data_IF_607763068419
#
_entry.id   IF_607763068419
#
_cell.length_a   1.000
_cell.length_b   1.000
_cell.length_c   1.000
_cell.angle_alpha   90.00
_cell.angle_beta   90.00
_cell.angle_gamma   90.00
#
_symmetry.space_group_name_H-M   'P 1'
#
loop_
_entity.id
_entity.type
_entity.pdbx_description
1 polymer ?
#
# COMPACT_ATOMS: atom_id res chain seq x y z
N UNK A 1 12.81 3.38 -15.52
CA UNK A 1 14.22 3.15 -15.64
C UNK A 1 14.07 2.18 -17.39
N UNK A 2 13.61 1.63 -17.33
CA UNK A 2 13.40 0.99 -19.06
C UNK A 2 12.63 1.75 -19.93
N UNK A 3 12.00 2.04 -18.89
CA UNK A 3 10.59 2.95 -20.41
C UNK A 3 11.46 4.38 -20.50
N UNK A 4 12.33 4.98 -19.71
CA UNK A 4 12.86 6.69 -19.84
C UNK A 4 14.26 5.92 -21.46
N UNK A 5 14.43 5.02 -20.95
CA UNK A 5 16.00 4.57 -21.76
C UNK A 5 15.54 4.31 -23.28
N UNK A 6 13.95 3.90 -23.18
CA UNK A 6 14.21 3.59 -24.92
C UNK A 6 12.83 5.03 -25.10
N UNK A 7 12.63 5.64 -24.76
CA UNK A 7 12.44 7.31 -25.21
C UNK A 7 13.62 7.78 -25.75
N UNK A 8 14.84 8.01 -25.34
CA UNK A 8 15.81 9.04 -25.83
C UNK A 8 16.69 8.38 -27.16
N UNK A 9 16.13 7.07 -27.42
CA UNK A 9 17.20 7.04 -28.70
C UNK A 9 16.10 6.79 -29.86
N UNK A 10 14.82 7.58 -30.27
CA UNK A 10 14.16 7.36 -31.59
C UNK A 10 13.49 8.82 -31.81
N UNK A 11 14.27 10.02 -32.50
CA UNK A 11 13.88 10.71 -32.92
C UNK A 11 13.64 12.56 -32.49
N UNK A 12 13.91 13.18 -32.57
CA UNK A 12 14.29 14.20 -33.75
C UNK A 12 14.99 15.51 -33.46
N UNK A 13 16.21 15.81 -34.52
CA UNK A 13 16.44 17.35 -34.77
C UNK A 13 15.67 18.14 -35.39
N UNK A 14 14.70 19.03 -35.04
CA UNK A 14 14.64 20.05 -34.70
C UNK A 14 14.14 21.04 -34.16
N UNK A 15 14.93 22.32 -34.35
CA UNK A 15 14.59 23.40 -33.87
C UNK A 15 13.94 23.56 -33.92
N UNK A 16 13.09 24.03 -32.51
CA UNK A 16 12.11 25.41 -32.26
C UNK A 16 13.02 26.20 -31.46
N UNK A 17 12.12 27.55 -31.72
CA UNK A 17 12.67 28.72 -31.07
C UNK A 17 12.31 28.97 -29.49
N UNK A 18 12.74 27.72 -28.63
CA UNK A 18 11.94 27.46 -27.32
C UNK A 18 12.79 28.36 -26.35
N UNK A 19 11.97 29.38 -26.23
CA UNK A 19 12.07 30.53 -24.96
C UNK A 19 12.79 29.69 -23.72
N UNK A 20 14.01 30.72 -23.34
CA UNK A 20 14.78 29.84 -22.27
C UNK A 20 13.90 30.04 -21.32
N UNK A 21 12.73 30.32 -20.68
CA UNK A 21 12.14 30.14 -19.81
C UNK A 21 11.19 28.27 -19.55
N UNK A 22 11.12 27.99 -21.02
CA UNK A 22 10.54 27.32 -21.01
C UNK A 22 11.45 25.72 -20.77
N UNK A 23 12.28 25.76 -21.74
CA UNK A 23 13.33 25.18 -20.81
C UNK A 23 13.66 24.72 -19.18
N UNK A 24 13.67 25.70 -18.81
CA UNK A 24 13.95 25.84 -17.55
C UNK A 24 12.74 25.11 -16.54
N UNK A 25 11.56 25.59 -16.94
CA UNK A 25 10.30 25.13 -16.09
C UNK A 25 10.66 23.72 -16.83
N UNK A 26 11.39 22.93 -17.79
CA UNK A 26 10.69 21.53 -17.91
C UNK A 26 12.41 20.66 -16.74
N UNK A 27 12.95 21.71 -16.76
CA UNK A 27 14.18 21.47 -15.81
C UNK A 27 13.95 21.04 -14.35
N UNK A 28 13.16 22.02 -13.79
CA UNK A 28 13.07 22.35 -12.61
C UNK A 28 11.43 21.26 -12.40
N UNK A 29 10.81 20.92 -13.23
CA UNK A 29 10.05 19.77 -13.16
C UNK A 29 9.99 18.61 -13.61
N UNK A 30 11.27 18.34 -14.11
CA UNK A 30 11.95 16.70 -13.84
C UNK A 30 12.74 17.36 -12.51
N UNK A 31 13.46 17.97 -11.79
CA UNK A 31 14.33 18.30 -10.68
C UNK A 31 13.14 17.80 -9.32
N UNK A 32 12.32 18.64 -9.60
CA UNK A 32 10.82 17.96 -8.69
C UNK A 32 10.64 16.26 -8.60
N UNK A 33 10.78 15.77 -10.11
CA UNK A 33 10.30 14.32 -9.92
C UNK A 33 11.60 13.96 -9.41
N UNK A 34 12.59 14.04 -9.59
CA UNK A 34 14.10 13.22 -9.00
C UNK A 34 13.94 13.72 -7.45
N UNK A 35 13.76 15.11 -6.68
CA UNK A 35 13.80 15.50 -5.62
C UNK A 35 12.45 15.13 -4.95
N UNK A 36 11.31 14.65 -5.31
CA UNK A 36 10.39 14.05 -4.88
C UNK A 36 10.84 12.55 -3.97
N UNK A 37 11.26 12.42 -3.05
CA UNK A 37 11.89 11.31 -2.57
C UNK A 37 11.23 9.89 -3.18
N UNK A 38 11.41 9.22 -3.22
CA UNK A 38 11.01 7.89 -3.45
C UNK A 38 9.90 7.40 -1.99
N UNK A 39 10.28 8.44 -1.14
CA UNK A 39 9.38 8.27 0.12
C UNK A 39 7.58 8.07 0.39
N UNK A 40 7.23 8.00 -1.24
CA UNK A 40 5.94 7.92 -1.01
C UNK A 40 5.80 6.09 -1.57
N UNK A 41 6.64 5.24 -1.73
CA UNK A 41 7.29 4.06 -1.56
C UNK A 41 7.63 3.80 -0.22
N UNK A 42 7.88 4.32 0.93
CA UNK A 42 8.18 4.46 2.22
C UNK A 42 7.88 2.32 2.13
N UNK A 43 8.90 2.10 2.37
CA UNK A 43 9.21 0.49 3.20
C UNK A 43 8.72 0.70 4.51
N UNK A 44 7.72 1.69 4.59
CA UNK A 44 7.18 1.74 6.37
C UNK A 44 6.96 0.32 6.50
N UNK A 45 7.43 -0.65 7.41
CA UNK A 45 7.53 -1.78 7.87
C UNK A 45 6.09 -1.78 8.38
N UNK A 46 5.36 -0.80 8.91
CA UNK A 46 3.93 -0.74 9.07
C UNK A 46 2.96 -0.94 7.31
N UNK A 47 3.70 -0.24 6.35
CA UNK A 47 2.31 -0.78 5.08
C UNK A 47 3.11 -2.23 5.21
N UNK A 48 4.36 -2.52 4.94
CA UNK A 48 4.79 -4.02 4.72
C UNK A 48 3.57 -5.04 5.86
N UNK A 49 3.38 -4.46 6.69
CA UNK A 49 2.51 -5.47 8.03
C UNK A 49 1.09 -5.56 7.42
N UNK A 50 0.86 -4.25 6.56
CA UNK A 50 -0.38 -4.47 6.12
C UNK A 50 -0.56 -5.81 5.38
N UNK A 51 0.71 -6.09 4.29
CA UNK A 51 0.50 -7.19 3.70
C UNK A 51 0.73 -8.56 4.27
N UNK A 52 0.23 -8.53 5.83
CA UNK A 52 0.31 -10.20 6.79
C UNK A 52 -1.44 -10.37 6.66
N UNK A 53 -1.68 -11.47 6.60
CA UNK A 53 -2.99 -11.95 6.65
C UNK A 53 -3.25 -12.56 8.05
N UNK A 54 -4.73 -12.63 8.57
CA UNK A 54 -5.38 -13.40 9.95
C UNK A 54 -4.96 -14.94 9.35
N UNK A 55 -4.86 -15.53 10.33
CA UNK A 55 -5.30 -17.18 10.37
C UNK A 55 -5.18 -17.22 11.78
N UNK A 56 -6.26 -18.14 12.15
CA UNK A 56 -6.99 -18.57 13.06
C UNK A 56 -7.56 -19.65 13.25
N UNK A 57 -6.70 -21.24 13.50
CA UNK A 57 -8.27 -22.62 13.21
C UNK A 57 -8.29 -22.46 11.47
N UNK A 58 -9.69 -22.80 11.33
CA UNK A 58 -9.94 -22.87 9.97
C UNK A 58 -10.43 -21.41 9.42
N UNK A 59 -10.15 -20.49 10.11
CA UNK A 59 -10.34 -19.19 9.35
C UNK A 59 -8.77 -18.62 8.84
N UNK A 60 -8.61 -18.74 7.66
CA UNK A 60 -7.73 -18.32 7.01
C UNK A 60 -7.24 -17.33 5.92
N UNK A 61 -6.40 -16.96 5.75
CA UNK A 61 -6.15 -15.93 4.40
C UNK A 61 -7.34 -14.74 4.56
N UNK A 62 -7.13 -14.04 5.95
CA UNK A 62 -7.99 -12.70 6.08
C UNK A 62 -7.68 -11.90 5.65
N UNK A 63 -7.93 -10.59 5.25
CA UNK A 63 -7.01 -9.40 4.59
C UNK A 63 -7.98 -8.14 5.18
N UNK A 64 -7.94 -7.21 4.80
CA UNK A 64 -8.81 -5.99 4.63
C UNK A 64 -10.45 -6.43 4.29
N UNK A 65 -11.63 -6.22 5.25
CA UNK A 65 -11.70 -5.48 6.09
C UNK A 65 -11.22 -5.56 7.60
N UNK A 66 -10.88 -6.84 7.95
CA UNK A 66 -10.38 -7.26 9.31
C UNK A 66 -8.90 -6.83 9.49
N UNK A 67 -8.44 -7.46 10.85
CA UNK A 67 -7.36 -7.05 11.14
C UNK A 67 -7.44 -7.46 12.89
N UNK A 68 -6.10 -8.35 13.37
CA UNK A 68 -5.81 -9.17 14.51
C UNK A 68 -4.48 -10.09 14.27
N UNK A 69 -4.15 -10.88 15.27
CA UNK A 69 -3.28 -11.56 15.04
C UNK A 69 -1.95 -10.43 14.63
N UNK A 70 -1.28 -11.17 13.80
CA UNK A 70 0.00 -10.75 13.06
C UNK A 70 -0.24 -9.30 12.67
N UNK A 71 -1.83 -9.06 11.72
CA UNK A 71 -1.69 -8.30 11.22
C UNK A 71 -2.31 -6.74 12.04
N UNK A 72 -2.03 -5.36 12.03
CA UNK A 72 -1.72 -4.44 12.92
C UNK A 72 -3.02 -3.77 12.80
N UNK A 73 -3.70 -2.91 13.76
CA UNK A 73 -5.19 -2.20 13.37
C UNK A 73 -5.23 -1.39 12.86
N UNK A 74 -4.40 -0.65 12.32
CA UNK A 74 -4.22 0.22 11.46
C UNK A 74 -4.53 0.09 9.60
N UNK A 75 -4.63 -1.70 9.48
CA UNK A 75 -4.69 -2.07 8.32
C UNK A 75 -6.08 -2.71 8.01
N UNK A 76 -7.25 -2.63 9.01
CA UNK A 76 -8.41 -2.76 8.64
C UNK A 76 -9.10 -1.97 9.61
N UNK A 77 -10.68 -1.92 9.40
CA UNK A 77 -11.70 -1.20 10.30
C UNK A 77 -11.97 -1.38 11.45
N UNK A 78 -11.57 -0.50 12.58
CA UNK A 78 -11.65 -0.61 13.72
C UNK A 78 -12.58 -1.29 15.12
N UNK A 79 -13.96 -1.42 13.98
CA UNK A 79 -15.39 -2.42 14.73
C UNK A 79 -14.71 -3.80 13.95
N UNK A 80 -13.46 -4.40 13.20
CA UNK A 80 -13.62 -5.39 12.84
C UNK A 80 -11.93 -6.21 12.75
N UNK A 81 -12.11 -6.05 14.61
CA UNK A 81 -11.39 -6.74 15.04
C UNK A 81 -11.38 -8.11 15.34
N UNK A 82 -10.61 -9.26 15.13
CA UNK A 82 -10.66 -10.86 15.29
C UNK A 82 -9.30 -11.23 16.01
N UNK A 83 -10.03 -11.70 17.10
CA UNK A 83 -9.03 -12.29 17.85
C UNK A 83 -9.22 -13.86 18.03
N UNK A 84 -8.01 -14.35 18.17
CA UNK A 84 -7.83 -15.89 18.28
C UNK A 84 -7.69 -16.15 19.72
N UNK A 85 -8.82 -17.59 19.91
CA UNK A 85 -8.09 -17.97 21.59
C UNK A 85 -7.68 -19.27 21.55
N UNK A 86 -7.04 -19.38 22.49
CA UNK A 86 -6.42 -20.69 22.85
C UNK A 86 -6.93 -22.09 22.04
N UNK A 87 -8.01 -22.32 21.92
CA UNK A 87 -8.98 -23.24 21.63
C UNK A 87 -8.76 -23.18 19.97
N UNK A 88 -8.21 -22.37 19.56
CA UNK A 88 -7.78 -21.96 17.75
C UNK A 88 -9.49 -21.58 17.48
N UNK A 89 -10.30 -20.71 18.27
CA UNK A 89 -11.71 -20.59 18.19
C UNK A 89 -11.18 -18.78 17.36
N UNK A 90 -11.76 -18.12 16.36
CA UNK A 90 -11.95 -16.85 16.15
C UNK A 90 -13.08 -16.42 16.83
N UNK A 91 -12.73 -15.32 17.08
CA UNK A 91 -13.49 -14.18 17.82
C UNK A 91 -13.86 -12.81 17.06
N UNK A 92 -14.76 -12.66 16.97
CA UNK A 92 -15.39 -11.14 16.75
C UNK A 92 -16.08 -10.39 17.24
N UNK A 93 -15.86 -9.16 18.30
CA UNK A 93 -16.29 -8.23 18.78
C UNK A 93 -17.09 -6.75 17.98
N UNK A 94 -18.26 -7.02 17.95
CA UNK A 94 -19.50 -6.33 17.25
C UNK A 94 -19.90 -6.10 18.56
N UNK A 95 -20.76 -4.81 18.97
CA UNK A 95 -21.99 -3.79 19.90
C UNK A 95 -21.76 -4.18 21.07
N UNK A 96 -20.13 -4.55 21.86
CA UNK A 96 -19.82 -5.37 23.21
C UNK A 96 -20.15 -6.47 23.39
N UNK A 97 -20.19 -7.06 22.21
CA UNK A 97 -20.81 -8.59 22.25
C UNK A 97 -19.45 -9.79 21.58
N UNK A 98 -19.32 -10.51 21.87
CA UNK A 98 -18.32 -11.17 21.30
C UNK A 98 -19.14 -12.63 20.63
N UNK A 99 -18.33 -12.75 18.91
CA UNK A 99 -19.42 -13.65 18.85
C UNK A 99 -17.71 -14.64 17.58
N UNK A 100 -18.72 -15.81 17.86
CA UNK A 100 -17.34 -17.02 17.06
C UNK A 100 -17.96 -17.14 15.66
N UNK A 101 -17.08 -16.64 15.38
CA UNK A 101 -16.61 -16.70 13.36
C UNK A 101 -16.49 -18.18 13.28
N UNK A 102 -17.20 -18.41 12.10
CA UNK A 102 -17.17 -19.47 11.69
C UNK A 102 -16.96 -20.13 10.27
N UNK A 103 -17.21 -18.90 9.63
CA UNK A 103 -16.88 -18.55 8.20
C UNK A 103 -16.94 -17.16 7.47
N UNK A 104 -16.28 -17.02 6.77
CA UNK A 104 -16.38 -15.25 6.25
C UNK A 104 -15.75 -15.47 4.41
N UNK A 105 -16.97 -15.35 3.45
CA UNK A 105 -16.89 -14.86 2.31
C UNK A 105 -16.20 -14.16 1.52
#
# INVERSE_FOLDING_TARGET
IFIAHLSLSLGEKMQPHLHPTSFLFFMVMISILIHVPRSLCADDDQYVSCGKLFECGNIRNIGYPFWGGDRPNQCGLPELHLNCRDDNATLLTVLSREYRVLEID
#
